data_IF_580595013205
#
_entry.id   IF_580595013205
#
_cell.length_a   1.000
_cell.length_b   1.000
_cell.length_c   1.000
_cell.angle_alpha   90.00
_cell.angle_beta   90.00
_cell.angle_gamma   90.00
#
_symmetry.space_group_name_H-M   'P 1'
#
loop_
_entity.id
_entity.type
_entity.pdbx_description
1 polymer ?
#
# COMPACT_ATOMS: atom_id res chain seq x y z
N UNK A 1 19.88 -60.10 -25.40
CA UNK A 1 21.62 -59.29 -25.42
C UNK A 1 21.90 -58.32 -25.81
N UNK A 2 22.24 -58.02 -24.61
CA UNK A 2 22.69 -56.52 -24.24
C UNK A 2 22.04 -55.13 -24.05
N UNK A 3 21.88 -54.35 -23.06
CA UNK A 3 22.51 -53.24 -22.49
C UNK A 3 22.64 -51.68 -23.27
N UNK A 4 21.28 -50.90 -23.65
CA UNK A 4 20.81 -50.19 -24.01
C UNK A 4 20.25 -49.21 -22.93
N UNK A 5 19.85 -49.67 -21.96
CA UNK A 5 19.30 -49.12 -20.74
C UNK A 5 20.09 -47.93 -19.83
N UNK A 6 21.14 -47.64 -20.37
CA UNK A 6 22.15 -46.92 -19.24
C UNK A 6 22.36 -45.84 -19.82
N UNK A 7 21.96 -45.27 -20.61
CA UNK A 7 22.75 -44.44 -21.66
C UNK A 7 21.36 -42.79 -21.66
N UNK A 8 20.55 -43.22 -21.56
CA UNK A 8 19.17 -42.21 -21.40
C UNK A 8 19.39 -41.15 -19.87
N UNK A 9 20.02 -41.83 -19.03
CA UNK A 9 19.89 -40.82 -17.50
C UNK A 9 20.34 -40.11 -17.87
N UNK A 10 21.81 -40.20 -18.38
CA UNK A 10 22.70 -38.80 -18.44
C UNK A 10 22.24 -37.65 -19.37
N UNK A 11 21.44 -37.32 -19.35
CA UNK A 11 20.60 -36.10 -20.13
C UNK A 11 19.90 -35.25 -19.24
N UNK A 12 19.40 -35.54 -18.11
CA UNK A 12 19.17 -34.18 -17.24
C UNK A 12 19.61 -33.16 -16.67
N UNK A 13 21.22 -33.04 -16.42
CA UNK A 13 21.89 -32.92 -15.93
C UNK A 13 22.67 -30.84 -16.62
N UNK A 14 21.92 -30.64 -17.36
CA UNK A 14 22.38 -29.29 -17.98
C UNK A 14 21.28 -28.70 -18.04
N UNK A 15 20.70 -28.05 -17.09
CA UNK A 15 19.64 -26.98 -17.02
C UNK A 15 20.18 -26.12 -15.47
N UNK A 16 21.75 -25.73 -16.05
CA UNK A 16 22.82 -25.15 -14.63
C UNK A 16 21.87 -23.15 -15.32
N UNK A 17 21.27 -22.61 -14.56
CA UNK A 17 21.48 -21.27 -13.86
C UNK A 17 21.96 -19.98 -14.54
N UNK A 18 21.45 -19.44 -15.21
CA UNK A 18 21.49 -18.27 -16.04
C UNK A 18 20.09 -17.68 -16.01
N UNK A 19 19.70 -17.23 -14.95
CA UNK A 19 18.41 -16.44 -14.53
C UNK A 19 18.96 -15.53 -13.18
N UNK A 20 19.45 -14.66 -12.77
CA UNK A 20 20.17 -14.27 -12.10
C UNK A 20 20.50 -12.96 -12.42
N UNK A 21 20.12 -11.78 -11.59
CA UNK A 21 20.87 -10.26 -12.18
C UNK A 21 20.82 -9.46 -12.85
N UNK A 22 19.59 -9.13 -13.44
CA UNK A 22 18.96 -7.89 -13.56
C UNK A 22 17.86 -7.52 -12.60
N UNK A 23 18.20 -7.60 -11.19
CA UNK A 23 17.71 -6.68 -9.87
C UNK A 23 17.57 -5.37 -9.99
N UNK A 24 16.25 -4.81 -10.50
CA UNK A 24 15.26 -3.55 -10.63
C UNK A 24 15.83 -3.00 -9.17
N UNK A 25 16.62 -1.82 -9.85
CA UNK A 25 16.57 -0.74 -8.70
C UNK A 25 15.07 -0.21 -8.85
N UNK A 26 14.08 -0.96 -8.28
CA UNK A 26 12.82 -0.11 -7.55
C UNK A 26 13.15 0.81 -6.69
N UNK A 27 13.61 2.04 -6.71
CA UNK A 27 13.52 3.37 -5.92
C UNK A 27 11.85 3.39 -5.66
N UNK A 28 11.69 2.26 -4.87
CA UNK A 28 10.33 2.97 -3.64
C UNK A 28 10.56 4.25 -2.99
N UNK A 29 9.75 4.99 -4.39
CA UNK A 29 9.52 6.30 -3.97
C UNK A 29 9.39 6.88 -2.57
N UNK A 30 9.37 6.98 -1.25
CA UNK A 30 8.98 7.44 0.20
C UNK A 30 7.57 8.14 0.13
N UNK A 31 6.85 8.21 -1.05
CA UNK A 31 5.48 8.74 -1.12
C UNK A 31 4.37 7.94 0.36
N UNK A 32 4.67 8.40 1.25
CA UNK A 32 3.54 7.53 2.12
C UNK A 32 2.57 7.25 1.23
N UNK A 33 1.97 5.81 0.96
CA UNK A 33 0.73 5.55 0.20
C UNK A 33 -0.78 6.90 0.55
N UNK A 34 -0.23 7.12 -0.31
CA UNK A 34 -1.74 8.18 -0.79
C UNK A 34 -2.64 7.87 -1.38
N UNK A 35 -3.09 6.55 -1.31
CA UNK A 35 -4.02 5.51 -1.18
C UNK A 35 -5.41 6.61 -1.16
N UNK A 36 -5.09 6.48 0.73
CA UNK A 36 -6.57 6.67 0.81
C UNK A 36 -6.95 8.51 0.92
N UNK A 37 -5.71 9.35 0.00
CA UNK A 37 -6.02 10.84 -0.12
C UNK A 37 -6.76 10.75 -1.28
N UNK A 38 -6.36 10.04 -2.40
CA UNK A 38 -7.11 9.87 -3.77
C UNK A 38 -8.06 9.28 -3.49
N UNK A 39 -8.55 8.55 -2.55
CA UNK A 39 -9.94 7.90 -2.37
C UNK A 39 -11.04 9.29 -1.99
N UNK A 40 -10.38 9.79 -0.72
CA UNK A 40 -11.30 10.91 0.06
C UNK A 40 -11.63 11.75 -1.25
N UNK A 41 -10.42 12.36 -2.24
CA UNK A 41 -10.62 13.35 -3.29
C UNK A 41 -11.80 12.79 -4.05
N UNK A 42 -11.57 11.64 -4.53
CA UNK A 42 -12.96 10.85 -5.74
C UNK A 42 -14.17 11.16 -5.41
N UNK A 43 -14.39 10.91 -3.80
CA UNK A 43 -15.62 10.74 -2.89
C UNK A 43 -16.26 12.25 -2.37
N UNK A 44 -15.40 12.76 -1.77
CA UNK A 44 -16.19 13.89 -1.60
C UNK A 44 -15.20 15.58 -2.18
N UNK A 45 -14.12 15.43 -3.87
CA UNK A 45 -14.35 16.66 -3.92
C UNK A 45 -12.89 16.92 -3.94
N UNK A 46 -12.16 18.03 -4.93
CA UNK A 46 -10.79 18.46 -4.43
C UNK A 46 -10.96 19.67 -4.15
N UNK A 47 -11.86 20.04 -3.77
CA UNK A 47 -12.54 21.53 -3.07
C UNK A 47 -12.36 21.21 -1.80
N UNK A 48 -13.11 20.23 -1.25
CA UNK A 48 -12.95 19.91 0.34
C UNK A 48 -12.07 18.86 0.75
N UNK A 49 -11.18 17.81 0.15
CA UNK A 49 -9.89 17.46 0.24
C UNK A 49 -9.00 17.82 -0.33
N UNK A 50 -8.38 19.58 0.42
CA UNK A 50 -7.44 20.47 -0.62
C UNK A 50 -5.54 19.59 -0.18
N UNK A 51 -5.72 19.14 0.93
CA UNK A 51 -3.77 18.42 1.19
C UNK A 51 -3.97 17.42 2.30
N UNK A 52 -2.79 17.21 2.37
CA UNK A 52 -2.85 16.27 3.34
C UNK A 52 -3.58 16.51 4.78
N UNK A 53 -3.23 17.80 4.84
CA UNK A 53 -3.88 18.42 6.30
C UNK A 53 -5.58 17.80 6.44
N UNK A 54 -5.81 17.66 5.70
CA UNK A 54 -7.68 17.01 5.35
C UNK A 54 -7.78 15.52 6.95
N UNK A 55 -5.79 14.52 6.98
CA UNK A 55 -6.35 13.89 7.68
C UNK A 55 -5.17 13.68 8.64
N UNK A 56 -4.00 14.81 8.33
CA UNK A 56 -2.85 14.72 9.00
C UNK A 56 -2.88 16.50 9.40
N UNK A 57 -1.93 16.67 10.61
CA UNK A 57 -1.65 17.74 11.20
C UNK A 57 -0.42 18.85 10.15
N UNK A 58 0.23 18.00 9.64
CA UNK A 58 1.57 17.99 8.42
C UNK A 58 0.87 18.17 7.21
N UNK A 59 1.08 19.35 6.46
CA UNK A 59 0.92 19.63 5.28
C UNK A 59 1.40 17.97 4.27
N UNK A 60 2.45 18.06 4.53
CA UNK A 60 3.24 16.71 3.82
C UNK A 60 3.94 15.95 4.66
N UNK A 61 3.09 14.74 5.40
CA UNK A 61 3.53 14.30 6.61
C UNK A 61 4.65 13.06 6.24
N UNK A 62 5.54 13.01 6.72
CA UNK A 62 6.79 11.57 6.52
C UNK A 62 5.96 10.70 7.17
N UNK A 63 6.89 9.24 6.90
CA UNK A 63 6.62 7.96 6.83
C UNK A 63 6.80 7.44 8.53
N UNK A 64 7.50 8.16 8.98
CA UNK A 64 8.00 8.41 10.83
C UNK A 64 7.36 9.32 11.26
N UNK A 65 7.23 10.54 10.74
CA UNK A 65 6.07 11.77 10.98
C UNK A 65 4.97 12.04 10.55
N UNK A 66 4.04 11.37 10.92
CA UNK A 66 2.99 11.36 10.19
C UNK A 66 1.33 11.33 11.29
N UNK A 67 1.57 12.59 12.34
CA UNK A 67 0.31 12.52 12.72
C UNK A 67 -0.75 12.74 12.66
N UNK A 68 -1.72 12.17 12.89
CA UNK A 68 -3.09 12.32 12.63
C UNK A 68 -3.85 13.36 13.14
N UNK A 69 -4.96 14.08 12.72
CA UNK A 69 -6.08 15.48 13.15
C UNK A 69 -6.89 14.25 14.17
N UNK A 70 -7.96 15.24 14.34
CA UNK A 70 -9.40 14.43 14.73
C UNK A 70 -9.82 13.89 13.87
N UNK A 71 -9.92 14.09 12.65
CA UNK A 71 -10.40 13.17 11.33
C UNK A 71 -9.75 11.98 11.57
N UNK A 72 -8.74 12.23 10.85
CA UNK A 72 -7.81 10.54 10.97
C UNK A 72 -7.16 9.70 11.82
N UNK A 73 -7.82 10.50 13.41
CA UNK A 73 -7.71 9.72 14.30
C UNK A 73 -9.06 8.79 14.53
N UNK A 74 -10.19 9.47 14.54
CA UNK A 74 -11.57 9.31 13.87
C UNK A 74 -11.61 8.03 13.23
N UNK A 75 -11.12 8.30 12.00
CA UNK A 75 -11.03 6.97 10.63
C UNK A 75 -10.14 5.65 11.29
N UNK A 76 -8.84 5.83 12.02
CA UNK A 76 -8.27 4.89 12.95
C UNK A 76 -9.53 4.15 13.77
N UNK A 77 -10.28 5.01 14.16
CA UNK A 77 -10.98 4.31 15.13
C UNK A 77 -12.42 3.80 14.80
N UNK A 78 -12.39 4.17 13.80
CA UNK A 78 -13.89 3.40 12.67
C UNK A 78 -13.41 2.32 12.41
N UNK A 79 -12.29 2.56 11.79
CA UNK A 79 -11.41 0.55 11.19
C UNK A 79 -11.28 -0.56 12.51
N UNK A 80 -11.27 0.07 13.64
CA UNK A 80 -10.89 -0.98 14.74
C UNK A 80 -12.53 -1.16 15.03
N UNK A 81 -13.16 -0.48 15.55
CA UNK A 81 -14.98 -0.61 15.63
C UNK A 81 -15.55 -1.52 14.64
N UNK A 82 -15.25 -1.19 13.59
CA UNK A 82 -15.60 -2.47 12.32
C UNK A 82 -15.07 -3.62 12.41
N UNK A 83 -13.78 -3.35 12.98
CA UNK A 83 -13.02 -4.69 12.85
C UNK A 83 -12.76 -5.03 11.16
N UNK A 84 -12.66 -3.89 10.54
CA UNK A 84 -12.31 -3.66 9.18
C UNK A 84 -11.08 -4.23 8.79
N UNK A 85 -10.57 -4.98 7.70
CA UNK A 85 -9.28 -5.26 7.77
C UNK A 85 -8.41 -3.64 7.06
N UNK A 86 -8.98 -2.71 6.11
CA UNK A 86 -8.49 -1.54 5.65
C UNK A 86 -9.46 -0.56 6.12
N UNK A 87 -9.09 0.85 6.00
CA UNK A 87 -9.51 2.11 5.94
C UNK A 87 -10.58 2.17 4.62
N UNK A 88 -11.82 2.69 5.06
CA UNK A 88 -12.64 2.81 3.91
C UNK A 88 -13.46 4.44 4.41
N UNK A 89 -12.48 5.29 3.53
CA UNK A 89 -12.68 6.50 3.36
C UNK A 89 -14.37 7.15 3.70
N UNK A 90 -15.29 6.22 2.64
CA UNK A 90 -16.72 6.76 3.23
C UNK A 90 -17.40 7.19 4.31
N UNK A 91 -16.79 6.13 5.63
CA UNK A 91 -17.25 6.82 6.76
C UNK A 91 -17.50 7.95 6.95
N UNK A 92 -16.29 9.07 6.75
CA UNK A 92 -16.12 10.30 6.52
C UNK A 92 -17.48 10.91 6.41
N UNK A 93 -18.60 10.03 5.61
CA UNK A 93 -19.82 10.84 6.14
C UNK A 93 -20.92 10.63 7.09
N UNK A 94 -20.41 9.89 8.40
CA UNK A 94 -20.60 9.76 9.39
C UNK A 94 -19.97 11.12 10.44
N UNK A 95 -18.75 11.72 9.88
CA UNK A 95 -17.92 12.21 10.86
C UNK A 95 -18.78 13.89 11.42
N UNK A 96 -19.11 14.03 12.04
CA UNK A 96 -19.91 15.31 12.73
C UNK A 96 -19.02 16.39 13.03
N UNK A 97 -17.76 16.04 13.34
CA UNK A 97 -16.98 16.90 14.03
C UNK A 97 -16.65 17.88 12.83
N UNK A 98 -16.76 19.42 13.03
CA UNK A 98 -15.79 20.39 12.38
C UNK A 98 -14.58 20.27 12.60
N UNK A 99 -13.57 20.19 11.85
CA UNK A 99 -12.22 20.08 11.97
C UNK A 99 -11.76 21.64 12.42
N UNK A 100 -10.96 21.95 13.57
CA UNK A 100 -10.49 23.20 13.88
C UNK A 100 -9.69 23.67 12.54
#
# INVERSE_FOLDING_TARGET
MKNESRKTLKLIALFIFTGLLLGGFTTSGAFANVKYFKAARAKFGKTVVKNCKYCHVKMLPKKDDHELNERGKWLLEQKKKRKAKDIDVSWLEEYNKKDR
#
